data_IF_246722488518
#
_entry.id   IF_246722488518
#
_cell.length_a   1.000
_cell.length_b   1.000
_cell.length_c   1.000
_cell.angle_alpha   90.00
_cell.angle_beta   90.00
_cell.angle_gamma   90.00
#
_symmetry.space_group_name_H-M   'P 1'
#
loop_
_entity.id
_entity.type
_entity.pdbx_description
1 polymer ?
#
# COMPACT_ATOMS: atom_id res chain seq x y z
N UNK A 1 -0.39 -12.37 16.04
CA UNK A 1 -0.99 -12.14 14.47
C UNK A 1 0.74 -12.95 14.48
N UNK A 2 0.36 -14.05 13.44
CA UNK A 2 1.40 -15.00 12.62
C UNK A 2 0.70 -15.22 10.90
N UNK A 3 1.25 -15.48 10.27
CA UNK A 3 1.03 -16.35 8.99
C UNK A 3 2.05 -17.72 8.66
N UNK A 4 1.43 -18.57 8.63
CA UNK A 4 1.41 -19.68 8.34
C UNK A 4 1.19 -20.38 7.17
N UNK A 5 2.24 -21.36 6.45
CA UNK A 5 1.68 -22.25 5.02
C UNK A 5 0.95 -23.21 6.06
N UNK A 6 -0.30 -23.89 5.02
CA UNK A 6 -1.41 -24.90 6.02
C UNK A 6 -0.69 -26.07 4.86
N UNK A 7 -1.03 -27.30 5.43
CA UNK A 7 -1.01 -28.86 4.62
C UNK A 7 -1.18 -28.34 3.24
N UNK A 8 -2.13 -28.18 2.77
CA UNK A 8 -2.83 -27.49 1.61
C UNK A 8 -2.06 -26.92 0.57
N UNK A 9 -0.19 -26.16 1.43
CA UNK A 9 -0.04 -25.34 0.95
C UNK A 9 0.06 -24.17 0.28
N UNK A 10 -1.18 -23.57 1.30
CA UNK A 10 -1.81 -22.66 1.31
C UNK A 10 -1.53 -21.34 2.50
N UNK A 11 -1.24 -19.90 2.25
CA UNK A 11 -0.80 -19.48 3.32
C UNK A 11 -1.69 -18.99 3.80
N UNK A 12 -1.89 -19.17 4.87
CA UNK A 12 -3.04 -18.55 6.19
C UNK A 12 -2.61 -17.24 6.94
N UNK A 13 -3.37 -16.51 7.54
CA UNK A 13 -3.22 -15.55 8.29
C UNK A 13 -4.12 -16.25 9.77
N UNK A 14 -3.45 -16.02 10.77
CA UNK A 14 -3.74 -16.85 11.89
C UNK A 14 -3.97 -15.26 13.16
N UNK A 15 -5.18 -15.36 13.57
CA UNK A 15 -5.24 -14.02 14.89
C UNK A 15 -5.88 -15.25 15.85
N UNK A 16 -4.71 -14.88 16.91
CA UNK A 16 -4.74 -15.55 18.25
C UNK A 16 -4.87 -15.04 19.26
N UNK A 17 -6.01 -15.05 20.31
CA UNK A 17 -6.45 -14.19 21.33
C UNK A 17 -6.12 -15.08 22.81
N UNK A 18 -5.49 -14.58 23.40
CA UNK A 18 -5.45 -15.31 25.01
C UNK A 18 -6.62 -15.18 25.68
N UNK A 19 -7.36 -16.59 25.86
CA UNK A 19 -8.32 -16.94 26.91
C UNK A 19 -7.77 -17.63 28.10
N UNK A 20 -8.40 -17.81 29.25
CA UNK A 20 -8.90 -18.30 30.01
C UNK A 20 -8.68 -19.62 30.11
N UNK A 21 -7.69 -20.50 31.11
CA UNK A 21 -7.90 -21.85 30.71
C UNK A 21 -9.35 -22.52 30.24
N UNK A 22 -9.63 -23.11 29.08
CA UNK A 22 -10.82 -23.89 29.05
C UNK A 22 -10.58 -25.57 28.55
N UNK A 23 -11.16 -26.34 30.04
CA UNK A 23 -11.00 -27.66 29.12
C UNK A 23 -12.06 -28.55 29.16
N UNK A 24 -11.82 -29.18 27.54
CA UNK A 24 -12.74 -30.16 26.89
C UNK A 24 -11.79 -31.02 26.31
N UNK A 25 -12.48 -32.33 26.60
CA UNK A 25 -12.51 -33.68 26.45
C UNK A 25 -10.85 -33.85 26.79
N UNK A 26 -10.19 -33.23 28.12
CA UNK A 26 -9.42 -33.69 28.22
C UNK A 26 -8.11 -33.08 27.90
N UNK A 27 -8.32 -32.04 27.45
CA UNK A 27 -7.78 -30.96 26.73
C UNK A 27 -7.61 -29.25 27.15
N UNK A 28 -7.25 -28.82 27.67
CA UNK A 28 -6.34 -27.59 28.20
C UNK A 28 -6.38 -26.82 27.19
N UNK A 29 -7.43 -25.70 26.72
CA UNK A 29 -7.32 -24.57 25.85
C UNK A 29 -6.93 -23.03 26.70
N UNK A 30 -5.79 -22.37 25.59
CA UNK A 30 -5.44 -21.47 26.42
C UNK A 30 -5.73 -20.31 25.52
N UNK A 31 -6.15 -20.24 24.23
CA UNK A 31 -6.33 -19.21 23.67
C UNK A 31 -7.13 -19.65 21.98
N UNK A 32 -7.91 -18.69 21.59
CA UNK A 32 -8.97 -18.95 21.07
C UNK A 32 -7.89 -18.51 19.48
N UNK A 33 -8.22 -19.26 18.29
CA UNK A 33 -7.61 -18.35 17.21
C UNK A 33 -8.75 -18.75 15.95
N UNK A 34 -8.72 -17.90 15.17
CA UNK A 34 -9.22 -17.81 14.13
C UNK A 34 -8.24 -17.86 12.46
N UNK A 35 -8.49 -18.36 12.00
CA UNK A 35 -7.43 -18.61 10.84
C UNK A 35 -8.64 -18.12 9.19
N UNK A 36 -7.61 -17.27 8.86
CA UNK A 36 -8.15 -16.77 7.22
C UNK A 36 -6.96 -16.89 6.41
N UNK A 37 -7.89 -17.15 4.78
CA UNK A 37 -7.11 -17.31 4.32
C UNK A 37 -6.91 -16.58 2.95
N UNK A 38 -5.30 -16.11 2.99
CA UNK A 38 -4.46 -15.22 2.64
C UNK A 38 -5.43 -14.42 1.86
N UNK A 39 -6.20 -15.02 0.12
CA UNK A 39 -7.55 -14.69 -0.52
C UNK A 39 -8.24 -13.93 -0.40
N UNK A 40 -8.79 -14.28 0.79
CA UNK A 40 -9.65 -13.25 1.27
C UNK A 40 -9.51 -12.23 2.10
N UNK A 41 -8.22 -11.65 2.90
CA UNK A 41 -7.78 -10.48 2.86
C UNK A 41 -7.47 -9.91 2.01
N UNK A 42 -6.90 -10.38 0.85
CA UNK A 42 -6.28 -9.37 -0.38
C UNK A 42 -7.49 -9.09 -0.96
N UNK A 43 -8.93 -9.71 -0.96
CA UNK A 43 -9.89 -8.65 -1.38
C UNK A 43 -10.76 -8.17 -0.47
N UNK A 44 -9.99 -8.14 0.72
CA UNK A 44 -10.79 -7.04 1.72
C UNK A 44 -10.08 -5.64 1.59
N UNK A 45 -8.59 -6.03 1.62
CA UNK A 45 -7.72 -5.23 1.55
C UNK A 45 -7.38 -4.50 -0.02
N UNK A 46 -7.16 -5.22 -1.02
CA UNK A 46 -6.59 -5.04 -2.16
C UNK A 46 -7.46 -4.35 -3.14
N UNK A 47 -8.32 -3.80 -2.86
CA UNK A 47 -9.55 -3.08 -3.75
C UNK A 47 -9.18 -2.29 -4.56
N UNK A 48 -8.09 -2.63 -5.52
CA UNK A 48 -7.96 -1.66 -6.72
C UNK A 48 -7.66 -0.44 -6.39
N UNK A 49 -6.61 -0.19 -5.72
CA UNK A 49 -6.38 1.59 -5.91
C UNK A 49 -5.37 1.82 -7.19
N UNK A 50 -6.00 2.83 -7.91
CA UNK A 50 -5.45 3.62 -8.93
C UNK A 50 -6.15 2.41 -10.01
N UNK A 51 -7.05 1.66 -10.32
CA UNK A 51 -7.35 1.07 -10.90
C UNK A 51 -6.33 -0.61 -11.22
N UNK A 52 -6.25 -1.42 -10.35
CA UNK A 52 -4.94 -2.30 -9.92
C UNK A 52 -3.58 -2.12 -10.88
N UNK A 53 -2.91 -0.60 -10.42
CA UNK A 53 -1.97 -0.12 -11.31
C UNK A 53 -1.04 0.03 -9.56
N UNK A 54 -0.91 -0.30 -8.73
CA UNK A 54 -0.80 0.02 -7.56
C UNK A 54 -0.10 -1.55 -7.21
N UNK A 55 1.03 -2.34 -6.12
CA UNK A 55 1.26 -3.04 -5.62
C UNK A 55 1.02 -2.60 -4.34
N UNK A 56 1.03 -3.62 -3.18
CA UNK A 56 0.75 -3.69 -2.02
C UNK A 56 0.67 -4.71 -1.21
N UNK A 57 1.42 -4.51 -0.34
CA UNK A 57 2.42 -5.68 0.33
C UNK A 57 1.85 -5.01 2.42
N UNK A 58 1.76 -5.94 2.67
CA UNK A 58 2.28 -6.20 4.53
C UNK A 58 3.24 -6.50 4.68
N UNK A 59 3.77 -5.94 5.34
CA UNK A 59 5.47 -5.69 6.53
C UNK A 59 5.10 -5.60 7.74
N UNK A 60 6.40 -6.66 8.00
CA UNK A 60 6.48 -6.59 9.60
C UNK A 60 7.67 -5.29 9.76
N UNK A 61 8.12 -5.02 11.06
CA UNK A 61 8.48 -3.84 12.22
C UNK A 61 10.02 -3.50 11.15
N UNK A 62 10.73 -4.88 10.91
CA UNK A 62 11.86 -4.93 10.13
C UNK A 62 11.86 -5.26 8.56
N UNK A 63 10.85 -5.34 8.18
CA UNK A 63 10.49 -4.64 6.55
C UNK A 63 10.35 -6.28 5.78
N UNK A 64 10.40 -7.43 6.80
CA UNK A 64 10.30 -8.53 6.35
C UNK A 64 8.62 -8.65 5.21
N UNK A 65 8.33 -9.21 4.41
CA UNK A 65 7.41 -8.98 3.61
C UNK A 65 6.26 -10.50 3.96
N UNK A 66 5.30 -10.29 4.68
CA UNK A 66 4.29 -11.02 4.97
C UNK A 66 3.04 -11.49 4.33
N UNK A 67 3.09 -10.67 3.76
CA UNK A 67 1.91 -10.68 2.72
C UNK A 67 1.83 -9.64 1.34
N UNK A 68 1.50 -10.13 0.23
CA UNK A 68 1.74 -9.31 -1.09
C UNK A 68 -0.15 -9.40 -1.43
N UNK A 69 -0.73 -8.43 -1.47
CA UNK A 69 -2.37 -7.86 -1.46
C UNK A 69 -2.68 -8.02 -2.97
N UNK A 70 -2.10 -7.77 -4.01
CA UNK A 70 -2.39 -7.72 -5.36
C UNK A 70 -1.35 -9.06 -6.21
N UNK A 71 -2.60 -9.67 -7.03
CA UNK A 71 -2.15 -10.75 -7.71
C UNK A 71 -1.17 -10.47 -8.78
N UNK A 72 -1.22 -9.02 -9.46
CA UNK A 72 -0.57 -8.52 -10.95
C UNK A 72 0.29 -7.44 -10.27
N UNK A 73 1.38 -7.86 -9.97
CA UNK A 73 2.54 -6.61 -9.49
C UNK A 73 2.61 -6.14 -10.71
N UNK A 74 3.31 -5.04 -10.07
CA UNK A 74 4.34 -3.65 -10.92
C UNK A 74 5.69 -4.16 -11.22
N UNK A 75 5.84 -4.44 -10.08
CA UNK A 75 7.50 -5.09 -9.49
C UNK A 75 7.20 -6.56 -9.70
N UNK A 76 8.28 -6.64 -10.46
CA UNK A 76 8.62 -7.92 -11.17
C UNK A 76 9.31 -9.01 -10.82
N UNK A 77 10.87 -8.00 -9.86
CA UNK A 77 11.49 -9.26 -9.02
C UNK A 77 10.49 -9.52 -7.90
N UNK A 78 10.93 -10.72 -7.46
CA UNK A 78 10.50 -10.98 -5.84
C UNK A 78 11.23 -10.95 -4.95
N UNK A 79 10.81 -10.65 -3.47
CA UNK A 79 11.28 -10.35 -2.44
C UNK A 79 10.65 -10.21 -1.17
N UNK A 80 11.70 -10.68 -0.38
CA UNK A 80 11.13 -11.40 1.06
C UNK A 80 11.21 -9.71 1.96
N UNK A 81 12.10 -8.75 1.87
CA UNK A 81 12.28 -7.77 2.33
C UNK A 81 12.39 -6.02 1.79
N UNK A 82 11.16 -5.38 1.71
CA UNK A 82 10.93 -4.40 1.08
C UNK A 82 12.57 -3.23 1.13
N UNK A 83 12.90 -3.17 2.08
CA UNK A 83 13.58 -2.29 2.70
C UNK A 83 15.39 -2.75 1.83
N UNK A 84 15.55 -4.42 1.73
CA UNK A 84 16.53 -4.89 0.72
C UNK A 84 16.30 -4.93 -0.91
N UNK A 85 14.80 -4.84 -1.10
CA UNK A 85 14.18 -4.41 -2.25
C UNK A 85 14.56 -3.40 -2.82
N UNK A 86 14.80 -2.17 -1.78
CA UNK A 86 15.03 -0.76 -2.68
C UNK A 86 15.92 -0.10 -2.44
N UNK A 87 17.39 -1.34 -1.60
CA UNK A 87 18.53 -0.93 -1.23
C UNK A 87 19.47 -1.61 -2.62
N UNK A 88 18.82 -2.79 -3.04
CA UNK A 88 19.51 -3.91 -3.93
C UNK A 88 18.97 -3.80 -5.56
N UNK A 89 17.56 -3.49 -5.17
CA UNK A 89 17.27 -3.62 -6.80
C UNK A 89 16.95 -2.68 -7.23
N UNK A 90 16.89 -0.82 -7.18
CA UNK A 90 16.37 -0.28 -7.29
C UNK A 90 17.34 0.41 -8.02
N UNK A 91 17.82 1.22 -9.26
CA UNK A 91 18.50 2.28 -9.63
C UNK A 91 19.12 3.55 -8.74
N UNK A 92 18.13 3.90 -8.33
CA UNK A 92 18.51 5.14 -7.43
C UNK A 92 17.24 5.27 -6.64
N UNK A 93 17.36 5.67 -5.56
CA UNK A 93 16.73 5.63 -4.37
C UNK A 93 17.70 7.01 -3.12
N UNK A 94 16.85 7.83 -2.54
CA UNK A 94 17.17 8.93 -1.74
C UNK A 94 17.15 7.89 0.09
N UNK A 95 18.73 8.24 -0.04
CA UNK A 95 18.92 7.22 1.20
C UNK A 95 18.29 7.50 2.87
N UNK A 96 17.99 9.25 2.99
CA UNK A 96 18.13 9.48 3.93
C UNK A 96 16.67 9.43 4.26
N UNK A 97 15.76 9.20 2.70
CA UNK A 97 14.13 8.74 2.92
C UNK A 97 14.08 7.19 3.32
N UNK A 98 15.10 6.37 3.33
CA UNK A 98 15.09 4.74 3.28
C UNK A 98 15.28 4.70 4.52
N UNK A 99 16.71 5.70 5.29
CA UNK A 99 17.05 5.52 6.23
C UNK A 99 16.05 5.82 7.78
N UNK A 100 14.93 7.12 7.09
CA UNK A 100 13.55 7.51 7.79
C UNK A 100 12.59 6.16 7.99
N UNK A 101 12.55 5.54 6.43
CA UNK A 101 11.48 4.62 6.63
C UNK A 101 12.18 3.78 7.51
N UNK A 102 13.25 3.08 7.68
CA UNK A 102 13.61 2.16 8.58
C UNK A 102 13.54 2.17 9.82
N UNK A 103 13.21 3.19 9.99
CA UNK A 103 13.04 3.96 11.67
C UNK A 103 11.96 4.32 12.29
N UNK A 104 10.62 4.69 11.04
CA UNK A 104 9.40 4.81 11.30
C UNK A 104 8.97 3.83 11.09
N UNK A 105 9.08 2.50 10.02
CA UNK A 105 8.04 1.50 10.55
C UNK A 105 8.04 0.92 11.85
N UNK A 106 9.11 0.51 12.29
CA UNK A 106 9.30 -0.14 13.68
C UNK A 106 8.76 0.74 14.57
N UNK A 107 8.23 2.24 14.78
CA UNK A 107 7.72 3.27 15.56
C UNK A 107 6.05 3.41 14.88
N UNK A 108 5.50 2.85 14.47
CA UNK A 108 4.71 2.91 13.73
C UNK A 108 4.25 4.42 13.04
N UNK A 109 5.58 4.23 12.28
CA UNK A 109 5.19 5.91 12.01
C UNK A 109 4.85 5.25 10.32
N UNK A 110 4.88 6.84 9.58
CA UNK A 110 4.04 6.58 8.00
C UNK A 110 4.76 7.92 7.28
N UNK A 111 4.93 7.71 6.15
CA UNK A 111 6.09 8.43 5.28
C UNK A 111 5.90 7.98 3.59
N UNK A 112 6.90 8.42 2.90
CA UNK A 112 6.73 8.23 1.45
C UNK A 112 8.31 7.97 1.06
N UNK A 113 8.76 7.08 0.05
CA UNK A 113 10.06 6.85 -0.51
C UNK A 113 9.88 6.53 -2.13
N UNK A 114 10.53 7.86 -2.85
CA UNK A 114 10.64 7.79 -3.87
C UNK A 114 12.14 6.98 -4.67
N UNK A 115 11.81 6.40 -5.58
CA UNK A 115 12.84 5.53 -6.12
C UNK A 115 12.71 4.96 -7.68
N UNK A 116 13.54 4.42 -8.08
CA UNK A 116 13.64 4.62 -9.52
C UNK A 116 13.88 3.07 -9.44
N UNK A 117 13.18 2.40 -10.33
CA UNK A 117 13.17 0.73 -11.07
C UNK A 117 12.89 0.36 -12.14
N UNK A 118 13.54 -0.36 -12.61
CA UNK A 118 13.78 -0.60 -14.50
C UNK A 118 14.06 0.71 -15.21
N UNK A 119 13.01 1.20 -16.06
CA UNK A 119 12.67 2.30 -16.57
C UNK A 119 12.03 3.61 -15.66
N UNK A 120 10.85 3.59 -15.16
CA UNK A 120 10.07 3.53 -14.10
C UNK A 120 10.56 4.53 -12.71
N UNK A 121 9.55 5.50 -12.50
CA UNK A 121 10.16 6.03 -11.30
C UNK A 121 8.87 5.97 -10.64
N UNK A 122 8.77 5.27 -9.34
CA UNK A 122 7.86 4.82 -7.77
C UNK A 122 8.06 5.50 -7.20
N UNK A 123 6.64 5.53 -6.35
CA UNK A 123 6.52 6.28 -4.72
C UNK A 123 5.93 5.09 -4.15
N UNK A 124 6.30 5.03 -3.00
CA UNK A 124 6.58 4.09 -2.03
C UNK A 124 5.80 4.77 -0.54
N UNK A 125 4.57 4.38 -0.54
CA UNK A 125 3.99 4.72 0.72
C UNK A 125 3.65 3.96 1.57
N UNK A 126 4.23 4.03 3.28
CA UNK A 126 3.95 3.20 4.19
C UNK A 126 3.27 4.11 5.19
N UNK A 127 2.39 2.96 6.06
CA UNK A 127 1.45 3.02 6.96
C UNK A 127 1.15 2.36 8.05
N UNK A 128 1.05 2.36 9.35
CA UNK A 128 0.49 1.05 10.47
C UNK A 128 -0.40 1.10 10.05
N UNK A 129 -0.63 -0.59 10.55
CA UNK A 129 -2.02 -0.95 10.19
C UNK A 129 -2.83 -0.97 11.29
N UNK A 130 -2.23 -1.08 12.66
CA UNK A 130 -2.78 -1.22 13.97
C UNK A 130 -3.17 -2.45 14.42
N UNK A 131 -2.45 -3.13 14.05
CA UNK A 131 -2.15 -4.49 14.27
C UNK A 131 -0.96 -4.76 14.57
N UNK A 132 -0.57 -5.35 15.59
CA UNK A 132 0.74 -5.95 16.23
C UNK A 132 1.65 -4.55 15.65
N UNK A 133 2.63 -4.88 14.89
CA UNK A 133 3.78 -4.01 14.45
C UNK A 133 4.17 -3.82 13.03
N UNK A 134 2.83 -4.49 11.94
CA UNK A 134 2.58 -4.09 10.98
C UNK A 134 2.46 -3.33 10.33
N UNK A 135 2.88 -3.05 9.13
CA UNK A 135 2.33 -1.38 8.15
C UNK A 135 2.47 -2.19 6.68
N UNK A 136 1.21 -1.21 6.40
CA UNK A 136 0.79 -1.42 4.92
C UNK A 136 1.75 -0.78 4.09
N UNK A 137 2.43 -0.90 2.90
CA UNK A 137 3.53 -0.82 1.79
C UNK A 137 2.72 -0.65 0.41
N UNK A 138 2.33 0.58 -0.27
CA UNK A 138 1.85 0.78 -1.04
C UNK A 138 2.90 1.34 -2.36
N UNK A 139 2.82 0.81 -3.58
CA UNK A 139 4.09 1.27 -4.46
C UNK A 139 3.54 1.39 -5.94
N UNK A 140 3.26 2.91 -6.40
CA UNK A 140 2.78 3.13 -7.67
C UNK A 140 3.86 4.06 -8.57
N UNK A 141 3.73 3.27 -9.61
CA UNK A 141 4.37 4.26 -10.68
C UNK A 141 3.51 5.29 -11.04
N UNK A 142 4.93 6.51 -10.45
CA UNK A 142 4.75 8.48 -10.91
C UNK A 142 3.77 8.36 -12.07
N UNK A 143 4.11 7.83 -12.99
CA UNK A 143 3.26 8.03 -13.96
C UNK A 143 1.64 7.74 -14.09
N UNK A 144 0.88 7.02 -13.31
CA UNK A 144 0.20 6.86 -12.76
C UNK A 144 -0.79 8.00 -12.14
N UNK A 145 0.39 8.45 -10.75
CA UNK A 145 -0.37 9.16 -9.82
C UNK A 145 -0.24 10.49 -10.92
N UNK A 146 0.81 11.02 -12.05
CA UNK A 146 0.39 12.17 -12.65
C UNK A 146 -0.29 12.17 -13.61
N UNK A 147 -0.67 11.18 -14.08
CA UNK A 147 -1.84 10.96 -15.25
C UNK A 147 -3.39 11.39 -14.84
N UNK A 148 -3.66 11.02 -13.42
CA UNK A 148 -4.64 11.61 -12.62
C UNK A 148 -4.72 12.94 -12.56
N UNK A 149 -3.64 13.66 -12.18
CA UNK A 149 -3.64 15.06 -11.27
C UNK A 149 -3.53 15.65 -13.03
N UNK A 150 -3.37 14.96 -14.09
CA UNK A 150 -3.17 15.94 -15.50
C UNK A 150 -5.04 16.05 -15.59
N UNK A 151 -5.02 15.08 -15.27
CA UNK A 151 -6.58 14.88 -15.86
C UNK A 151 -7.80 15.91 -14.97
N UNK A 152 -7.31 16.38 -13.90
CA UNK A 152 -7.92 17.24 -12.66
C UNK A 152 -7.60 18.60 -13.43
N UNK A 153 -6.12 18.94 -13.34
CA UNK A 153 -6.26 20.50 -14.25
C UNK A 153 -6.01 20.60 -15.60
N UNK A 154 -6.49 19.76 -16.56
CA UNK A 154 -7.21 19.54 -17.77
C UNK A 154 -8.75 20.09 -17.94
N UNK A 155 -9.42 19.56 -16.60
CA UNK A 155 -10.58 20.09 -16.59
C UNK A 155 -11.20 21.55 -16.25
N UNK A 156 -10.25 21.63 -14.79
CA UNK A 156 -10.09 23.01 -14.45
C UNK A 156 -9.75 24.35 -15.19
N UNK A 157 -9.17 23.67 -16.35
CA UNK A 157 -8.47 24.83 -17.30
C UNK A 157 -9.64 25.29 -18.11
N UNK A 158 -10.43 23.91 -18.53
CA UNK A 158 -11.51 24.46 -19.34
C UNK A 158 -12.45 25.11 -18.78
N UNK A 159 -13.01 24.83 -17.56
CA UNK A 159 -13.93 25.22 -16.42
C UNK A 159 -13.61 26.76 -16.33
N UNK A 160 -12.17 27.23 -16.39
CA UNK A 160 -12.17 29.09 -15.95
C UNK A 160 -12.29 29.26 -17.21
N UNK A 161 -11.83 28.55 -18.18
CA UNK A 161 -11.87 29.65 -19.56
C UNK A 161 -13.06 29.70 -20.01
N UNK A 162 -14.47 28.74 -19.40
CA UNK A 162 -15.67 28.93 -19.93
C UNK A 162 -16.03 29.72 -19.06
N UNK A 163 -15.88 30.05 -17.45
CA UNK A 163 -16.39 31.35 -16.92
C UNK A 163 -15.53 32.65 -17.27
N UNK A 164 -14.27 32.94 -18.51
CA UNK A 164 -14.03 33.85 -18.29
C UNK A 164 -14.65 34.46 -19.89
N UNK A 165 -15.05 33.02 -20.54
CA UNK A 165 -15.89 33.80 -21.55
C UNK A 165 -17.34 34.36 -21.41
N UNK A 166 -17.68 33.66 -20.51
CA UNK A 166 -19.13 33.83 -20.06
C UNK A 166 -19.36 35.49 -19.68
N UNK A 167 -17.90 35.61 -18.55
CA UNK A 167 -18.16 36.86 -18.21
C UNK A 167 -17.74 38.23 -19.22
N UNK A 168 -16.45 38.07 -20.53
CA UNK A 168 -16.50 38.83 -21.62
C UNK A 168 -17.85 38.96 -22.26
N UNK A 169 -18.57 38.22 -22.57
CA UNK A 169 -20.08 38.22 -23.49
C UNK A 169 -21.01 38.78 -22.03
N UNK A 170 -20.95 38.67 -20.95
CA UNK A 170 -22.04 39.49 -19.71
C UNK A 170 -21.26 41.11 -20.18
N UNK A 171 -20.41 41.48 -19.86
CA UNK A 171 -19.36 42.93 -20.08
C UNK A 171 -19.57 43.47 -21.64
N UNK A 172 -19.79 42.57 -22.64
CA UNK A 172 -20.04 43.15 -24.04
C UNK A 172 -21.96 43.75 -23.67
N UNK A 173 -22.57 42.84 -23.40
CA UNK A 173 -23.81 42.74 -23.76
C UNK A 173 -24.15 44.12 -22.58
N UNK A 174 -23.77 44.66 -21.50
CA UNK A 174 -24.22 45.73 -20.55
C UNK A 174 -23.90 46.85 -21.05
N UNK A 175 -22.54 46.58 -22.24
CA UNK A 175 -22.18 47.82 -22.67
C UNK A 175 -22.44 48.35 -24.04
N UNK A 176 -23.86 47.48 -24.57
CA UNK A 176 -24.46 47.94 -25.75
C UNK A 176 -25.89 48.14 -25.35
#
# INVERSE_FOLDING_TARGET
>A
VSSYVASDGETKILFAVPSDPIELNNVTYTAFAVSYDNSVVEKLIGGGVYNNKSDCYIVDSDGTVLMSLEPETQITDDFDNIFDFIQDKTQSYNEDYLERMKKAVPTKGKGSVSFKYQKSEYYLVYQPVGVDDWSIVGIVEKSVVDSGMRMVQGTTIVLLCMMATCIMIGVVILMK
#
